data_IF_414504055267
#
_entry.id   IF_414504055267
#
_cell.length_a   1.000
_cell.length_b   1.000
_cell.length_c   1.000
_cell.angle_alpha   90.00
_cell.angle_beta   90.00
_cell.angle_gamma   90.00
#
_symmetry.space_group_name_H-M   'P 1'
#
loop_
_entity.id
_entity.type
_entity.pdbx_description
1 polymer ?
#
# COMPACT_ATOMS: atom_id res chain seq x y z
N UNK A 1 12.30 -13.00 -5.33
CA UNK A 1 13.12 -12.55 -4.18
C UNK A 1 11.57 -11.98 -3.48
N UNK A 2 12.35 -12.34 -2.19
CA UNK A 2 10.96 -11.81 -0.95
C UNK A 2 11.42 -10.64 0.34
N UNK A 3 10.97 -10.18 0.28
CA UNK A 3 10.78 -8.75 1.51
C UNK A 3 9.96 -8.90 2.35
N UNK A 4 10.24 -8.67 3.33
CA UNK A 4 9.61 -8.14 4.68
C UNK A 4 9.75 -6.79 4.98
N UNK A 5 8.28 -5.94 5.05
CA UNK A 5 8.16 -4.84 5.60
C UNK A 5 7.99 -4.76 7.51
N UNK A 6 8.45 -3.94 8.39
CA UNK A 6 7.70 -4.43 9.48
C UNK A 6 7.70 -2.81 10.13
N UNK A 7 7.00 -2.71 11.01
CA UNK A 7 6.95 -1.45 12.28
C UNK A 7 6.60 -0.48 11.39
N UNK A 8 5.70 -0.89 10.06
CA UNK A 8 4.80 0.18 9.51
C UNK A 8 3.90 1.35 10.53
N UNK A 9 4.06 2.64 10.67
CA UNK A 9 3.20 3.11 11.73
C UNK A 9 1.99 2.97 11.02
N UNK A 10 1.39 3.33 9.95
CA UNK A 10 0.48 3.59 9.89
C UNK A 10 0.34 2.29 8.23
N UNK A 11 -0.33 1.39 7.72
CA UNK A 11 -0.56 0.45 6.81
C UNK A 11 -2.09 1.10 5.88
N UNK A 12 -2.14 1.88 4.95
CA UNK A 12 -3.32 2.83 4.98
C UNK A 12 -3.87 1.65 3.50
N UNK A 13 -5.29 2.00 3.27
CA UNK A 13 -6.33 1.56 2.29
C UNK A 13 -5.88 0.22 2.51
N UNK A 14 -6.62 -0.94 3.43
CA UNK A 14 -6.57 -2.34 3.19
C UNK A 14 -7.72 -2.88 3.43
N UNK A 15 -8.69 -2.12 2.63
CA UNK A 15 -10.08 -2.29 2.47
C UNK A 15 -10.10 -3.84 1.69
N UNK A 16 -10.84 -4.82 1.75
CA UNK A 16 -10.74 -5.96 1.09
C UNK A 16 -12.11 -5.56 0.03
N UNK A 17 -11.94 -6.12 -1.12
CA UNK A 17 -12.77 -5.93 -2.07
C UNK A 17 -12.15 -4.99 -2.85
N UNK A 18 -13.01 -5.02 -4.35
CA UNK A 18 -11.99 -3.90 -5.36
C UNK A 18 -13.55 -3.44 -6.21
N UNK A 19 -14.56 -2.70 -5.27
CA UNK A 19 -16.07 -2.25 -5.61
C UNK A 19 -15.48 -0.55 -5.66
N UNK A 20 -16.09 0.24 -6.53
CA UNK A 20 -15.53 1.45 -6.41
C UNK A 20 -16.67 1.96 -5.07
N UNK A 21 -15.84 2.98 -4.26
CA UNK A 21 -16.68 3.40 -3.41
C UNK A 21 -17.27 4.85 -3.75
N UNK A 22 -18.08 5.10 -3.05
CA UNK A 22 -19.20 6.26 -3.68
C UNK A 22 -19.40 6.94 -2.53
N UNK A 23 -20.21 8.60 -2.74
CA UNK A 23 -20.56 9.39 -1.62
C UNK A 23 -20.39 9.04 -0.19
N UNK A 24 -20.87 8.76 0.75
CA UNK A 24 -20.17 8.41 2.48
C UNK A 24 -19.42 7.62 2.53
N UNK A 25 -19.22 6.51 1.95
CA UNK A 25 -17.96 5.33 1.67
C UNK A 25 -16.63 5.77 1.86
N UNK A 26 -16.91 7.42 0.78
CA UNK A 26 -15.61 7.34 0.76
C UNK A 26 -14.75 7.82 1.94
N UNK A 27 -15.42 8.47 3.09
CA UNK A 27 -14.60 9.32 4.26
C UNK A 27 -14.53 7.80 5.04
N UNK A 28 -14.75 6.65 4.93
CA UNK A 28 -14.14 4.97 5.65
C UNK A 28 -12.64 4.82 4.49
N UNK A 29 -11.62 5.30 5.63
CA UNK A 29 -10.19 5.45 4.87
C UNK A 29 -9.49 3.94 6.33
N UNK A 30 -9.64 2.65 6.39
CA UNK A 30 -8.99 1.53 6.56
C UNK A 30 -7.56 1.33 6.75
N UNK A 31 -7.06 1.40 8.08
CA UNK A 31 -5.65 1.71 8.29
C UNK A 31 -5.72 0.50 9.37
N UNK A 32 -3.93 -0.41 9.23
CA UNK A 32 -3.63 -1.15 10.09
C UNK A 32 -2.48 -0.52 10.79
N UNK A 33 -2.54 -0.17 12.30
CA UNK A 33 -1.52 0.30 13.14
C UNK A 33 -0.55 -0.74 13.25
N UNK A 34 1.27 -0.21 13.33
CA UNK A 34 2.07 -0.96 13.80
C UNK A 34 2.03 -2.73 12.93
N UNK A 35 1.78 -2.21 11.38
CA UNK A 35 1.99 -3.14 10.43
C UNK A 35 3.02 -4.01 9.96
N UNK A 36 2.86 -4.93 9.62
CA UNK A 36 3.46 -5.66 8.56
C UNK A 36 2.95 -5.92 6.79
N UNK A 37 4.22 -6.09 6.11
CA UNK A 37 4.27 -6.38 4.76
C UNK A 37 5.03 -7.32 3.68
N UNK A 38 4.48 -8.68 3.76
CA UNK A 38 5.69 -9.36 3.05
C UNK A 38 5.10 -9.20 1.80
N UNK A 39 5.92 -8.83 1.03
CA UNK A 39 5.91 -9.07 -0.84
C UNK A 39 7.01 -10.05 -1.33
N UNK A 40 6.54 -10.93 -2.32
CA UNK A 40 7.23 -11.76 -2.87
C UNK A 40 6.86 -11.62 -3.76
N UNK A 41 8.32 -11.45 -4.66
CA UNK A 41 8.69 -11.03 -6.09
C UNK A 41 7.62 -9.69 -6.47
N UNK A 42 6.73 -9.87 -7.46
CA UNK A 42 5.67 -8.46 -7.90
C UNK A 42 4.20 -8.62 -7.23
N UNK A 43 4.08 -9.24 -5.89
CA UNK A 43 2.84 -9.60 -5.64
C UNK A 43 3.29 -8.99 -4.14
N UNK A 44 1.94 -8.83 -3.59
CA UNK A 44 1.80 -8.88 -1.95
C UNK A 44 1.57 -10.08 -1.75
N UNK A 45 1.96 -10.65 -0.50
CA UNK A 45 1.59 -12.29 -0.22
C UNK A 45 0.99 -12.17 1.06
N UNK A 46 1.29 -11.54 1.94
CA UNK A 46 0.61 -10.74 3.08
C UNK A 46 0.78 -9.87 3.81
N UNK A 47 -0.01 -9.41 4.24
CA UNK A 47 0.31 -8.10 5.68
C UNK A 47 -0.74 -8.84 6.28
N UNK A 48 -0.43 -7.49 7.33
CA UNK A 48 -1.35 -7.45 8.70
C UNK A 48 -0.64 -6.54 9.84
N UNK A 49 -1.67 -6.77 11.25
CA UNK A 49 -0.63 -5.89 12.28
C UNK A 49 0.74 -7.15 12.77
N UNK A 50 1.70 -6.24 13.43
CA UNK A 50 2.95 -6.68 13.47
C UNK A 50 2.78 -7.79 15.04
N UNK A 51 1.62 -7.76 15.75
CA UNK A 51 1.36 -9.08 16.50
C UNK A 51 1.20 -9.91 16.07
N UNK A 52 0.78 -10.25 14.71
CA UNK A 52 0.24 -11.03 14.09
C UNK A 52 1.29 -12.13 13.41
N UNK A 53 2.53 -11.15 13.05
CA UNK A 53 3.69 -11.53 12.33
C UNK A 53 3.63 -12.61 12.11
N UNK A 54 4.44 -13.01 13.91
CA UNK A 54 4.62 -14.88 13.93
C UNK A 54 3.96 -15.59 13.22
N UNK A 55 2.47 -15.59 13.17
CA UNK A 55 1.41 -16.76 13.44
C UNK A 55 1.07 -16.31 11.72
N UNK A 56 1.94 -15.61 10.56
CA UNK A 56 1.10 -15.15 9.29
C UNK A 56 1.88 -15.59 8.50
N UNK A 57 3.75 -15.23 9.60
CA UNK A 57 4.66 -15.59 8.54
C UNK A 57 5.69 -16.25 9.43
N UNK A 58 5.58 -17.63 9.61
CA UNK A 58 6.49 -18.21 10.61
C UNK A 58 8.09 -18.51 10.14
N UNK A 59 8.32 -18.18 9.17
CA UNK A 59 9.81 -18.25 8.59
C UNK A 59 9.68 -16.85 8.03
N UNK A 60 10.66 -15.99 8.69
CA UNK A 60 11.17 -15.03 8.29
C UNK A 60 12.00 -14.59 6.91
N UNK A 61 11.87 -13.63 5.82
CA UNK A 61 13.14 -14.12 4.95
C UNK A 61 14.07 -13.61 4.91
N UNK A 62 15.40 -13.64 4.22
CA UNK A 62 16.38 -12.85 4.97
C UNK A 62 16.79 -11.53 4.63
N UNK A 63 15.46 -10.88 3.67
CA UNK A 63 15.60 -9.52 3.16
C UNK A 63 14.71 -8.70 4.08
N UNK A 64 14.89 -7.92 5.45
CA UNK A 64 13.57 -7.15 6.44
C UNK A 64 14.41 -5.76 6.63
N UNK A 65 13.13 -5.16 6.18
CA UNK A 65 13.11 -3.69 6.21
C UNK A 65 12.22 -2.61 6.70
N UNK A 66 12.72 -2.16 8.08
CA UNK A 66 12.13 -1.70 9.30
C UNK A 66 11.69 -0.63 9.09
N UNK A 67 10.47 -0.22 8.61
CA UNK A 67 9.54 1.50 8.88
C UNK A 67 9.02 1.75 9.59
N UNK A 68 9.82 1.73 10.70
CA UNK A 68 9.48 2.48 12.06
C UNK A 68 8.84 4.27 11.89
N UNK A 69 8.20 4.44 12.25
CA UNK A 69 7.56 6.11 11.97
C UNK A 69 7.15 6.75 10.56
N UNK A 70 7.08 5.39 9.52
CA UNK A 70 6.96 5.30 7.89
C UNK A 70 5.54 4.94 7.93
N UNK A 71 4.86 6.08 6.50
CA UNK A 71 3.66 5.39 6.47
C UNK A 71 3.76 4.77 5.13
N UNK A 72 2.81 3.67 4.68
CA UNK A 72 2.72 2.87 3.79
C UNK A 72 1.81 2.90 2.56
N UNK A 73 1.40 3.44 1.77
CA UNK A 73 -0.21 3.66 1.06
C UNK A 73 0.58 3.05 -0.22
N UNK A 74 -1.27 2.16 -1.05
CA UNK A 74 -0.70 2.61 -2.58
C UNK A 74 0.01 3.54 -2.82
N UNK A 75 0.10 3.08 -4.20
CA UNK A 75 0.82 5.03 -5.23
C UNK A 75 -0.54 5.46 -5.62
N UNK A 76 -0.33 6.14 -6.01
CA UNK A 76 -1.27 7.00 -7.07
C UNK A 76 -1.61 6.47 -8.09
N UNK A 77 -2.85 7.09 -8.46
CA UNK A 77 -3.43 6.42 -9.74
C UNK A 77 -3.85 7.49 -10.29
N UNK A 78 -3.08 8.00 -11.36
CA UNK A 78 -3.37 9.02 -12.00
C UNK A 78 -4.47 8.89 -13.22
N UNK A 79 -6.48 9.17 -13.04
CA UNK A 79 -7.15 8.38 -13.79
C UNK A 79 -7.48 9.31 -15.01
N UNK A 80 -6.53 10.65 -15.43
CA UNK A 80 -6.75 11.08 -16.64
C UNK A 80 -4.92 12.17 -16.69
N UNK A 81 -4.36 11.55 -18.00
CA UNK A 81 -3.08 12.66 -18.56
C UNK A 81 -3.72 12.50 -19.77
N UNK A 82 -2.98 13.55 -20.18
CA UNK A 82 -2.75 13.57 -21.49
C UNK A 82 -1.30 13.84 -21.71
N UNK A 83 -0.34 12.96 -21.54
CA UNK A 83 0.60 12.42 -21.58
C UNK A 83 1.73 12.60 -23.16
N UNK A 84 1.01 12.42 -23.86
CA UNK A 84 1.76 12.65 -25.20
C UNK A 84 0.84 14.42 -25.66
N UNK A 85 2.05 15.49 -25.29
CA UNK A 85 1.38 16.64 -25.11
C UNK A 85 2.16 17.61 -26.45
N UNK A 86 1.75 18.13 -27.15
CA UNK A 86 2.56 19.02 -28.38
C UNK A 86 3.00 20.40 -27.99
N UNK A 87 2.23 20.75 -27.02
CA UNK A 87 2.50 22.53 -26.58
C UNK A 87 0.85 23.41 -26.81
N UNK A 88 0.87 24.05 -25.50
CA UNK A 88 -0.31 24.59 -25.35
C UNK A 88 -1.01 25.34 -26.08
N UNK A 89 -2.20 25.64 -26.29
CA UNK A 89 -3.07 26.23 -27.45
C UNK A 89 -3.86 27.42 -26.74
N UNK A 90 -3.12 28.36 -25.89
CA UNK A 90 -4.12 29.38 -25.32
C UNK A 90 -3.27 30.45 -26.25
N UNK A 91 -2.74 30.56 -27.06
CA UNK A 91 -2.68 32.05 -28.30
C UNK A 91 -3.19 31.33 -29.48
N UNK A 92 -3.96 30.63 -29.84
CA UNK A 92 -5.19 30.36 -30.99
C UNK A 92 -6.16 31.28 -30.88
#
# INVERSE_FOLDING_TARGET
>A
MTVLFTHIKQLVNTQPGNTPLKGASMADLPVIENAFLLVEGERIAKFGAMHDLELLVPELPGNVVDLSGKFVLPSWCDSHTHLVFAGSRETE
#
